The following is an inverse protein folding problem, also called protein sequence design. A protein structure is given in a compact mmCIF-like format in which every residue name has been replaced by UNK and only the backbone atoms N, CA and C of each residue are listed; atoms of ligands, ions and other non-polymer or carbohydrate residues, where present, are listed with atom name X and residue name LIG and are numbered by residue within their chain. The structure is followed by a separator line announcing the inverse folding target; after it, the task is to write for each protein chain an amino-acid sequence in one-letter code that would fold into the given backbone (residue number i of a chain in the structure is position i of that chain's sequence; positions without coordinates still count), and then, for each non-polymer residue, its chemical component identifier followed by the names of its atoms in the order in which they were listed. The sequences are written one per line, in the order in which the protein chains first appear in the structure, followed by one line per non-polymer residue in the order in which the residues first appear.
data_IF_046088323961
#
_entry.id   IF_046088323961
#
_cell.length_a   1.000
_cell.length_b   1.000
_cell.length_c   1.000
_cell.angle_alpha   90.00
_cell.angle_beta   90.00
_cell.angle_gamma   90.00
#
_symmetry.space_group_name_H-M   'P 1'
#
loop_
_entity.id
_entity.type
_entity.pdbx_description
1 polymer ?
#
# COMPACT_ATOMS: atom_id res chain seq x y z
N UNK A 1 0.47 -15.16 -15.12
CA UNK A 1 -0.04 -14.28 -16.72
C UNK A 1 1.43 -13.64 -17.24
N UNK A 2 1.85 -12.69 -16.56
CA UNK A 2 3.12 -12.24 -17.46
C UNK A 2 4.35 -12.99 -18.07
N UNK A 3 4.32 -14.24 -17.61
CA UNK A 3 4.93 -15.40 -18.56
C UNK A 3 4.79 -15.77 -19.90
N UNK A 4 3.27 -15.17 -20.09
CA UNK A 4 2.34 -15.15 -21.42
C UNK A 4 2.21 -14.31 -22.17
N UNK A 5 2.78 -13.33 -21.81
CA UNK A 5 2.41 -12.41 -22.75
C UNK A 5 3.33 -12.22 -24.41
N UNK A 6 2.57 -11.69 -25.22
CA UNK A 6 3.06 -11.61 -26.39
C UNK A 6 4.16 -11.39 -26.57
N UNK A 7 5.47 -11.69 -27.45
CA UNK A 7 7.10 -11.38 -27.36
C UNK A 7 7.07 -9.76 -27.55
N UNK A 8 6.76 -8.96 -28.20
CA UNK A 8 6.18 -7.69 -28.38
C UNK A 8 6.44 -6.96 -27.01
N UNK A 9 5.00 -7.29 -26.96
CA UNK A 9 4.85 -6.70 -25.45
C UNK A 9 5.60 -6.64 -24.51
N UNK A 10 6.31 -8.25 -23.98
CA UNK A 10 6.84 -8.40 -23.41
C UNK A 10 8.70 -7.42 -23.19
N UNK A 11 9.05 -7.32 -24.43
CA UNK A 11 10.24 -6.34 -25.30
C UNK A 11 10.22 -5.19 -24.50
N UNK A 12 8.80 -4.43 -24.66
CA UNK A 12 9.12 -2.87 -24.13
C UNK A 12 8.73 -3.35 -22.45
N UNK A 13 7.82 -4.08 -21.83
CA UNK A 13 7.83 -4.33 -20.57
C UNK A 13 10.04 -4.27 -20.07
N UNK A 14 10.07 -4.95 -20.23
CA UNK A 14 11.58 -5.37 -20.10
C UNK A 14 12.40 -4.65 -20.77
N UNK A 15 12.17 -3.21 -20.98
CA UNK A 15 13.86 -2.06 -21.65
C UNK A 15 13.69 -1.30 -21.03
N UNK A 16 14.55 -0.53 -20.13
CA UNK A 16 14.85 -0.05 -19.46
C UNK A 16 15.43 1.68 -20.38
N UNK A 17 14.80 2.82 -19.74
CA UNK A 17 14.98 3.58 -20.69
C UNK A 17 16.21 4.33 -21.01
N UNK A 18 17.51 3.74 -20.30
CA UNK A 18 19.24 3.78 -20.40
C UNK A 18 19.39 2.70 -21.70
N UNK A 19 18.96 1.73 -22.12
CA UNK A 19 19.23 0.99 -22.77
C UNK A 19 18.10 0.60 -24.33
N UNK A 20 17.09 1.38 -23.87
CA UNK A 20 16.63 1.58 -25.31
C UNK A 20 16.58 2.23 -26.47
N UNK A 21 16.47 1.90 -27.69
CA UNK A 21 16.83 2.86 -28.71
C UNK A 21 15.76 3.89 -28.58
N UNK A 22 14.78 3.87 -28.78
CA UNK A 22 14.49 4.57 -28.80
C UNK A 22 13.42 5.21 -26.90
N UNK A 23 13.18 5.91 -26.63
CA UNK A 23 12.64 5.99 -25.42
C UNK A 23 11.41 5.67 -25.24
N UNK A 24 10.46 6.00 -26.74
CA UNK A 24 9.06 5.20 -26.58
C UNK A 24 8.90 4.06 -26.64
N UNK A 25 9.97 3.23 -26.83
CA UNK A 25 10.32 1.86 -26.53
C UNK A 25 10.71 1.20 -25.54
N UNK A 26 10.92 1.97 -24.21
CA UNK A 26 11.36 1.18 -23.04
C UNK A 26 9.87 1.14 -22.49
N UNK A 27 9.40 1.02 -21.00
CA UNK A 27 8.37 0.34 -20.16
C UNK A 27 7.65 1.46 -19.97
N UNK A 28 8.52 2.95 -19.91
CA UNK A 28 7.82 3.96 -19.43
C UNK A 28 6.32 4.36 -19.69
N UNK A 29 5.78 4.03 -21.26
CA UNK A 29 4.75 4.56 -21.84
C UNK A 29 3.59 3.40 -21.13
N UNK A 30 3.90 2.25 -20.36
CA UNK A 30 3.20 1.46 -20.00
C UNK A 30 3.33 1.47 -18.44
N UNK A 31 4.26 1.78 -17.74
CA UNK A 31 4.16 2.55 -16.58
C UNK A 31 3.24 2.98 -16.31
N UNK A 32 2.93 4.32 -17.07
CA UNK A 32 2.02 5.36 -17.25
C UNK A 32 0.37 4.93 -17.08
N UNK A 33 0.29 3.60 -18.20
CA UNK A 33 -1.22 3.50 -18.16
C UNK A 33 -1.18 2.41 -16.85
N UNK A 34 -0.29 1.81 -16.91
CA UNK A 34 -0.54 0.44 -15.54
C UNK A 34 -0.69 0.86 -14.23
N UNK A 35 -0.15 2.38 -14.08
CA UNK A 35 0.09 3.00 -12.82
C UNK A 35 -2.03 3.00 -12.88
N UNK A 36 -2.75 3.62 -13.60
CA UNK A 36 -4.04 3.85 -13.75
C UNK A 36 -5.01 2.00 -14.03
N UNK A 37 -4.39 1.28 -14.21
CA UNK A 37 -4.64 -0.32 -14.21
C UNK A 37 -4.84 -0.68 -12.66
N UNK A 38 -3.38 -0.81 -12.14
CA UNK A 38 -3.21 -0.91 -10.35
C UNK A 38 -4.16 0.05 -9.91
N UNK A 39 -4.44 0.99 -9.65
CA UNK A 39 -5.70 2.01 -9.04
C UNK A 39 -6.50 2.00 -9.43
N UNK A 40 -7.26 1.59 -10.35
CA UNK A 40 -8.63 1.17 -11.12
C UNK A 40 -8.93 -0.52 -9.89
N UNK A 41 -8.21 -1.03 -10.26
CA UNK A 41 -8.67 -2.42 -9.52
C UNK A 41 -8.27 -2.56 -7.79
N UNK A 42 -7.21 -2.10 -7.63
CA UNK A 42 -7.31 -1.59 -5.74
C UNK A 42 -8.26 -0.97 -5.67
N UNK A 43 -9.14 0.27 -6.11
CA UNK A 43 -10.05 1.22 -5.88
C UNK A 43 -11.20 -0.14 -5.75
N UNK A 44 -11.56 -0.90 -6.74
CA UNK A 44 -12.27 -1.42 -6.88
C UNK A 44 -12.59 -2.95 -5.91
N UNK A 45 -11.59 -2.98 -5.91
CA UNK A 45 -11.71 -4.45 -4.51
C UNK A 45 -11.69 -3.59 -3.58
N UNK A 46 -11.26 -2.73 -3.25
CA UNK A 46 -11.91 -1.93 -1.94
C UNK A 46 -13.32 -1.34 -2.05
N UNK A 47 -13.65 -0.94 -2.42
CA UNK A 47 -15.18 -0.63 -2.39
C UNK A 47 -15.85 -1.78 -2.21
N UNK A 48 -15.78 -2.86 -3.33
CA UNK A 48 -16.82 -3.96 -2.98
C UNK A 48 -16.41 -4.82 -1.84
N UNK A 49 -15.35 -4.79 -0.96
CA UNK A 49 -14.75 -5.64 0.37
C UNK A 49 -14.85 -4.77 1.32
N UNK A 50 -15.37 -3.99 1.61
CA UNK A 50 -15.42 -2.89 2.22
C UNK A 50 -16.45 -1.73 2.20
N UNK A 51 -17.37 -2.51 2.03
CA UNK A 51 -18.61 -1.39 1.77
C UNK A 51 -19.18 -0.22 2.98
N UNK A 52 -18.64 -0.45 4.73
CA UNK A 52 -18.82 0.53 5.55
C UNK A 52 -17.65 1.13 5.67
N UNK A 53 -16.47 1.17 4.92
CA UNK A 53 -15.26 2.03 4.84
C UNK A 53 -15.46 3.68 4.41
N UNK A 54 -15.54 4.82 5.34
CA UNK A 54 -15.37 5.95 4.27
C UNK A 54 -14.40 6.59 3.36
N UNK A 55 -14.94 7.16 2.35
CA UNK A 55 -13.88 7.41 1.19
C UNK A 55 -12.73 8.03 2.02
N UNK A 56 -12.13 8.72 2.79
CA UNK A 56 -11.10 8.38 3.04
C UNK A 56 -10.50 7.95 3.59
N UNK A 57 -11.12 6.91 4.23
CA UNK A 57 -10.13 5.59 4.83
C UNK A 57 -9.91 4.47 3.09
N UNK A 58 -10.74 4.58 2.56
CA UNK A 58 -10.54 3.73 1.31
C UNK A 58 -9.37 4.48 0.46
N UNK A 59 -9.39 5.87 0.66
CA UNK A 59 -8.08 6.27 -0.32
C UNK A 59 -6.79 5.98 0.90
N UNK A 60 -6.89 6.00 2.00
CA UNK A 60 -5.74 5.84 2.53
C UNK A 60 -4.98 4.51 2.32
N UNK A 61 -5.95 3.51 2.39
CA UNK A 61 -5.48 2.43 2.30
C UNK A 61 -4.72 1.68 0.71
N UNK A 62 -5.55 2.56 -0.15
CA UNK A 62 -5.29 2.43 -2.00
C UNK A 62 -4.26 3.27 -1.58
N UNK A 63 -3.99 4.44 -1.38
CA UNK A 63 -2.40 4.98 -1.38
C UNK A 63 -1.06 4.31 -1.02
N UNK A 64 -1.59 3.42 0.00
CA UNK A 64 -0.82 2.78 0.63
C UNK A 64 -0.20 1.29 -0.29
N UNK A 65 -1.37 0.50 -1.01
CA UNK A 65 -1.53 -0.35 -1.56
C UNK A 65 -0.60 -0.37 -2.91
N UNK A 66 -1.00 0.97 -3.54
CA UNK A 66 -0.41 1.08 -4.57
C UNK A 66 0.88 2.06 -4.69
N UNK A 67 1.29 1.88 -3.21
CA UNK A 67 2.78 2.73 -3.02
C UNK A 67 3.65 2.61 -4.25
N UNK A 68 5.02 3.41 -4.28
CA UNK A 68 6.34 3.04 -4.69
C UNK A 68 6.75 1.59 -4.14
N UNK A 69 7.04 1.40 -2.52
CA UNK A 69 7.19 0.88 -1.52
C UNK A 69 6.55 -0.74 -2.51
N UNK A 70 5.28 -0.57 -1.92
CA UNK A 70 4.37 -1.89 -2.43
C UNK A 70 4.81 -2.55 -3.41
N UNK A 71 4.24 -1.62 -4.67
CA UNK A 71 4.81 -2.24 -5.80
C UNK A 71 6.21 -2.63 -6.38
N UNK A 72 7.23 -1.92 -5.63
CA UNK A 72 8.86 -2.56 -5.55
C UNK A 72 8.77 -4.31 -5.06
N UNK A 73 8.15 -3.78 -4.19
CA UNK A 73 7.96 -5.51 -2.85
C UNK A 73 7.52 -6.92 -3.83
N UNK A 74 6.01 -6.74 -4.31
CA UNK A 74 5.65 -7.25 -4.92
C UNK A 74 6.91 -7.29 -6.51
N UNK A 75 6.92 -6.72 -6.71
CA UNK A 75 8.12 -6.87 -7.91
C UNK A 75 9.16 -7.55 -7.71
N UNK A 76 9.59 -7.91 -7.09
CA UNK A 76 10.93 -8.61 -5.92
C UNK A 76 9.88 -9.99 -6.09
N UNK A 77 9.28 -10.19 -5.55
CA UNK A 77 8.13 -11.73 -5.35
C UNK A 77 7.97 -11.86 -6.67
N UNK A 78 7.29 -11.42 -7.79
CA UNK A 78 7.69 -11.88 -9.04
C UNK A 78 9.17 -11.94 -9.85
N UNK A 79 9.91 -11.81 -9.07
CA UNK A 79 11.28 -11.46 -9.85
C UNK A 79 11.17 -10.63 -11.11
N UNK A 80 10.45 -9.70 -11.19
CA UNK A 80 10.61 -8.66 -11.99
C UNK A 80 12.03 -8.42 -12.73
N UNK A 81 12.71 -8.11 -11.61
CA UNK A 81 14.01 -7.26 -11.69
C UNK A 81 15.18 -7.98 -12.45
N UNK A 82 14.95 -9.58 -12.25
CA UNK A 82 16.33 -10.98 -13.11
C UNK A 82 15.32 -10.35 -14.38
N UNK A 83 14.52 -10.52 -15.08
CA UNK A 83 13.44 -10.60 -16.01
C UNK A 83 14.13 -9.42 -16.88
N UNK A 84 13.94 -8.39 -16.32
CA UNK A 84 14.46 -7.09 -16.92
C UNK A 84 15.98 -7.35 -17.13
N UNK A 85 16.97 -8.06 -16.50
CA UNK A 85 18.44 -8.11 -16.39
C UNK A 85 18.22 -8.67 -17.84
N UNK A 86 17.99 -10.19 -17.84
CA UNK A 86 18.13 -11.10 -18.83
C UNK A 86 18.06 -9.91 -20.55
N UNK A 87 17.61 -8.65 -20.35
CA UNK A 87 17.36 -8.00 -21.42
C UNK A 87 18.31 -6.78 -21.32
N UNK A 88 19.59 -6.63 -20.43
CA UNK A 88 20.12 -5.52 -20.11
C UNK A 88 21.09 -6.11 -20.97
N UNK A 89 21.65 -4.89 -22.12
CA UNK A 89 22.93 -4.75 -22.87
C UNK A 89 23.37 -3.23 -22.30
N UNK A 90 25.10 -3.59 -22.76
CA UNK A 90 26.04 -2.36 -22.92
C UNK A 90 26.18 -2.03 -21.54
N UNK A 91 25.62 -2.47 -19.99
CA UNK A 91 25.78 -1.99 -18.78
C UNK A 91 27.53 -2.91 -18.34
N UNK A 92 27.73 -1.79 -17.28
CA UNK A 92 28.57 -2.96 -16.24
C UNK A 92 28.06 -3.89 -15.47
N UNK A 93 28.42 -4.24 -14.93
CA UNK A 93 28.11 -5.56 -13.93
C UNK A 93 27.15 -5.23 -12.48
N UNK A 94 28.34 -4.37 -11.99
CA UNK A 94 27.85 -3.43 -10.48
C UNK A 94 26.49 -2.23 -11.24
N UNK A 95 26.01 -1.64 -12.31
CA UNK A 95 25.40 -0.46 -12.08
C UNK A 95 24.39 -1.50 -12.55
N UNK A 96 24.15 -2.42 -13.42
CA UNK A 96 23.13 -3.01 -13.98
C UNK A 96 22.61 -3.72 -12.38
N UNK A 97 23.69 -4.65 -11.75
CA UNK A 97 23.11 -5.17 -10.66
C UNK A 97 22.22 -3.78 -9.62
N UNK A 98 22.86 -2.74 -9.25
CA UNK A 98 22.22 -1.52 -8.61
C UNK A 98 20.66 -1.27 -9.04
N UNK A 99 20.50 -1.20 -10.59
CA UNK A 99 19.39 -1.06 -11.34
C UNK A 99 18.57 -1.46 -10.91
N UNK A 100 18.78 -3.05 -10.83
CA UNK A 100 17.56 -4.33 -10.84
C UNK A 100 17.15 -4.33 -9.77
N UNK A 101 18.23 -3.71 -8.62
CA UNK A 101 17.47 -3.75 -7.28
C UNK A 101 16.91 -2.78 -6.66
N UNK A 102 16.90 -1.10 -7.64
CA UNK A 102 16.16 0.12 -7.67
C UNK A 102 14.65 0.12 -7.49
N UNK A 103 14.55 0.27 -6.11
CA UNK A 103 12.67 -0.11 -5.72
C UNK A 103 11.90 0.98 -6.95
N UNK A 104 12.26 2.16 -7.28
CA UNK A 104 11.35 2.68 -8.07
C UNK A 104 11.53 2.07 -9.64
N UNK A 105 12.87 1.68 -10.32
CA UNK A 105 12.21 0.61 -11.49
C UNK A 105 11.71 -0.86 -11.55
N UNK A 106 11.66 -1.03 -10.34
CA UNK A 106 11.06 -2.45 -9.72
C UNK A 106 9.34 -1.86 -9.77
N UNK A 107 9.10 -1.20 -9.05
CA UNK A 107 8.01 -0.46 -9.33
C UNK A 107 6.97 0.06 -10.68
N UNK A 108 7.73 0.37 -11.18
CA UNK A 108 7.70 1.04 -12.43
C UNK A 108 7.63 -0.13 -13.86
N UNK A 109 8.20 -1.28 -13.39
CA UNK A 109 8.11 -2.49 -14.31
C UNK A 109 7.30 -2.86 -14.26
N UNK A 110 6.96 -3.49 -12.81
CA UNK A 110 5.19 -4.15 -12.62
C UNK A 110 4.45 -3.44 -12.95
N UNK A 111 3.96 -1.95 -13.33
CA UNK A 111 2.68 -1.35 -13.50
C UNK A 111 3.09 -1.15 -15.07
N UNK A 112 4.41 -1.44 -15.49
CA UNK A 112 4.56 -1.43 -16.83
C UNK A 112 3.69 -2.75 -17.29
N UNK A 113 4.07 -4.22 -16.63
CA UNK A 113 3.92 -5.68 -16.96
C UNK A 113 2.11 -5.74 -16.55
N UNK A 114 1.51 -4.89 -16.10
CA UNK A 114 0.05 -4.68 -15.83
C UNK A 114 -0.92 -4.07 -17.19
N UNK A 115 -0.16 -3.33 -17.61
CA UNK A 115 -0.33 -2.40 -18.47
C UNK A 115 -0.01 -3.55 -19.66
N UNK A 116 0.71 -3.91 -19.95
CA UNK A 116 0.44 -4.92 -21.19
C UNK A 116 -0.24 -6.16 -21.14
N UNK A 117 -0.71 -6.75 -19.72
CA UNK A 117 -1.68 -7.65 -19.36
C UNK A 117 -3.29 -7.41 -19.37
N UNK A 118 -3.13 -6.00 -18.95
CA UNK A 118 -4.81 -5.33 -19.57
C UNK A 118 -4.50 -4.70 -21.17
N UNK A 119 -3.57 -4.53 -22.11
CA UNK A 119 -3.93 -4.46 -23.53
C UNK A 119 -4.17 -5.89 -24.29
N UNK A 120 -3.83 -6.84 -23.24
CA UNK A 120 -4.00 -7.93 -24.11
C UNK A 120 -4.65 -8.79 -23.67
N UNK A 121 -5.50 -8.61 -22.40
CA UNK A 121 -6.22 -9.80 -22.24
C UNK A 121 -8.04 -8.57 -21.71
N UNK A 122 -7.97 -7.18 -21.57
CA UNK A 122 -8.86 -6.31 -21.22
C UNK A 122 -9.03 -6.36 -19.28
N UNK A 123 -9.71 -5.60 -18.98
CA UNK A 123 -9.55 -5.26 -17.31
C UNK A 123 -10.12 -6.33 -16.95
N UNK A 124 -11.35 -6.66 -16.64
CA UNK A 124 -11.94 -7.88 -16.67
C UNK A 124 -11.18 -9.37 -15.85
N UNK A 125 -10.62 -9.62 -17.14
CA UNK A 125 -9.70 -10.97 -17.22
C UNK A 125 -8.47 -10.81 -16.27
N UNK A 126 -8.20 -9.46 -16.01
CA UNK A 126 -6.59 -9.42 -15.27
C UNK A 126 -6.73 -9.17 -13.77
N UNK A 127 -8.39 -8.56 -13.63
CA UNK A 127 -8.39 -7.81 -12.34
C UNK A 127 -7.89 -8.50 -11.04
N UNK A 128 -8.91 -9.90 -11.18
CA UNK A 128 -8.58 -11.01 -10.02
C UNK A 128 -7.10 -11.04 -9.84
N UNK A 129 -6.12 -11.11 -10.79
CA UNK A 129 -4.69 -11.81 -10.51
C UNK A 129 -3.88 -10.49 -10.19
N UNK A 130 -4.25 -9.49 -9.92
CA UNK A 130 -3.43 -8.35 -9.79
C UNK A 130 -3.99 -7.76 -8.74
N UNK A 131 -5.90 -7.78 -7.72
CA UNK A 131 -5.59 -8.12 -6.42
C UNK A 131 -4.91 -9.31 -5.52
N UNK A 132 -4.98 -9.83 -6.95
CA UNK A 132 -4.31 -11.59 -5.66
C UNK A 132 -2.87 -11.59 -5.40
N UNK A 133 -2.12 -10.77 -6.15
CA UNK A 133 -1.02 -9.85 -5.89
C UNK A 133 -0.36 -9.26 -4.97
N UNK A 134 -1.46 -8.33 -4.47
CA UNK A 134 -1.41 -7.30 -3.83
C UNK A 134 -2.20 -8.24 -2.29
N UNK A 135 -2.85 -9.00 -2.39
CA UNK A 135 -3.67 -9.39 -1.33
C UNK A 135 -3.31 -9.15 0.02
N UNK A 136 -1.35 -9.51 0.53
CA UNK A 136 -0.98 -9.42 1.76
C UNK A 136 -0.89 -8.18 1.78
N UNK A 137 -0.42 -7.08 1.26
CA UNK A 137 -0.30 -5.93 1.12
C UNK A 137 -1.57 -4.62 1.34
N UNK A 138 -2.75 -5.28 0.71
CA UNK A 138 -4.02 -5.20 0.71
C UNK A 138 -4.80 -5.16 2.41
N UNK A 139 -4.08 -6.62 2.99
CA UNK A 139 -4.63 -7.09 4.43
C UNK A 139 -4.06 -5.90 5.43
N UNK A 140 -2.85 -5.85 5.32
CA UNK A 140 -1.83 -4.99 6.28
C UNK A 140 -1.98 -3.86 5.92
N UNK A 141 -2.47 -3.35 4.95
CA UNK A 141 -3.15 -1.84 4.75
C UNK A 141 -4.40 -1.69 5.62
N UNK A 142 -4.98 -2.51 5.24
CA UNK A 142 -6.62 -2.85 6.21
C UNK A 142 -6.56 -2.80 7.39
N UNK A 143 -5.65 -3.75 8.28
CA UNK A 143 -5.70 -4.04 9.50
C UNK A 143 -4.46 -2.89 10.30
N UNK A 144 -3.15 -2.54 9.57
CA UNK A 144 -2.37 -1.39 9.88
C UNK A 144 -2.79 0.67 9.94
N UNK A 145 -3.77 0.25 9.05
CA UNK A 145 -4.48 1.64 9.14
C UNK A 145 -5.71 1.94 9.55
N UNK A 146 -6.22 1.21 10.70
CA UNK A 146 -7.03 1.52 11.44
C UNK A 146 -6.52 3.22 11.87
N UNK A 147 -7.31 4.04 11.63
CA UNK A 147 -7.06 5.03 12.06
C UNK A 147 -8.11 5.48 13.23
N UNK A 148 -8.67 4.37 14.18
CA UNK A 148 -9.02 5.06 15.48
C UNK A 148 -9.03 6.48 15.73
N UNK A 149 -7.66 6.93 15.71
CA UNK A 149 -8.02 8.71 16.22
C UNK A 149 -8.73 9.14 15.86
N UNK A 150 -9.09 9.37 13.93
CA UNK A 150 -9.59 10.07 13.30
C UNK A 150 -10.89 9.39 13.31
N UNK A 151 -11.26 8.71 13.71
CA UNK A 151 -12.32 7.99 13.84
C UNK A 151 -13.06 8.48 14.91
N UNK A 152 -12.60 8.51 16.27
CA UNK A 152 -12.76 8.69 17.36
C UNK A 152 -12.81 10.15 17.42
N UNK A 153 -11.83 11.05 16.61
CA UNK A 153 -12.12 12.26 16.87
C UNK A 153 -13.62 12.78 16.22
N UNK A 154 -13.48 12.18 14.78
CA UNK A 154 -15.21 12.62 14.23
C UNK A 154 -16.20 12.49 14.92
N UNK A 155 -16.30 11.21 15.06
CA UNK A 155 -17.44 10.27 16.33
C UNK A 155 -17.66 11.42 17.38
N UNK A 156 -16.72 12.24 18.26
CA UNK A 156 -16.84 12.97 19.32
C UNK A 156 -17.43 14.28 18.75
N UNK A 157 -16.76 14.68 17.76
CA UNK A 157 -17.03 16.05 17.14
C UNK A 157 -18.53 16.24 16.87
N UNK A 158 -19.05 14.86 16.00
CA UNK A 158 -20.80 15.21 15.94
C UNK A 158 -21.39 15.05 17.35
N UNK A 159 -20.75 14.96 18.32
CA UNK A 159 -21.64 14.83 19.49
C UNK A 159 -21.00 16.45 20.39
N UNK A 160 -20.17 17.18 19.65
CA UNK A 160 -19.74 18.39 20.49
C UNK A 160 -18.89 18.27 21.51
N UNK A 161 -17.68 17.08 21.23
CA UNK A 161 -16.93 16.27 22.82
C UNK A 161 -15.66 16.39 21.49
N UNK A 162 -14.43 16.34 22.21
CA UNK A 162 -12.77 16.03 22.32
C UNK A 162 -12.46 14.96 22.70
N UNK A 163 -11.50 14.59 22.27
CA UNK A 163 -10.35 13.74 22.88
C UNK A 163 -8.79 14.17 22.84
N UNK A 164 -8.39 13.59 24.05
CA UNK A 164 -6.86 13.96 23.79
C UNK A 164 -5.86 13.22 24.02
N UNK A 165 -4.98 12.62 24.05
CA UNK A 165 -3.96 11.96 24.38
C UNK A 165 -2.85 12.04 25.41
N UNK A 166 -2.76 11.16 26.31
CA UNK A 166 -1.92 11.38 27.35
C UNK A 166 -0.63 10.00 27.52
N UNK A 167 0.60 10.76 27.46
CA UNK A 167 1.14 8.97 28.01
C UNK A 167 1.38 8.66 29.37
N UNK A 168 1.14 7.70 29.64
CA UNK A 168 0.74 6.95 30.47
C UNK A 168 2.31 6.31 31.61
N UNK A 169 2.99 5.72 30.50
CA UNK A 169 4.66 4.85 31.14
C UNK A 169 5.11 5.14 29.12
N UNK A 170 6.49 4.85 29.54
CA UNK A 170 7.67 4.30 28.12
C UNK A 170 8.36 3.29 29.36
N UNK A 171 8.48 2.47 28.58
CA UNK A 171 9.35 0.98 28.88
C UNK A 171 9.86 0.99 27.97
N UNK A 172 11.49 -0.09 28.18
CA UNK A 172 12.13 -0.83 27.85
C UNK A 172 13.34 0.05 26.65
N UNK A 173 14.25 -0.50 26.36
CA UNK A 173 15.29 0.25 26.09
C UNK A 173 15.27 0.60 24.38
N UNK A 174 15.51 1.55 23.80
CA UNK A 174 15.75 2.72 22.59
C UNK A 174 15.30 1.84 21.39
N UNK A 175 15.38 0.37 21.06
CA UNK A 175 15.32 -0.57 19.92
C UNK A 175 14.15 -1.59 20.68
N UNK A 176 13.81 -1.66 21.91
CA UNK A 176 12.51 -2.69 21.93
C UNK A 176 11.42 -1.45 23.15
N UNK A 177 11.38 0.12 22.79
CA UNK A 177 10.42 1.00 23.73
C UNK A 177 8.68 0.57 23.24
N UNK A 178 8.35 -0.04 24.63
CA UNK A 178 6.78 0.41 24.78
C UNK A 178 6.30 1.81 25.06
N UNK A 179 5.66 1.87 24.67
CA UNK A 179 4.13 3.67 24.91
C UNK A 179 3.32 2.71 25.95
N UNK A 180 2.62 3.53 27.08
CA UNK A 180 1.45 3.13 26.82
C UNK A 180 0.76 4.39 27.19
N UNK A 181 -0.19 4.63 26.59
CA UNK A 181 -1.51 6.04 26.48
C UNK A 181 -3.09 5.77 26.55
N UNK A 182 -3.28 7.24 27.11
CA UNK A 182 -4.67 7.08 27.34
C UNK A 182 -5.55 7.74 26.39
N UNK A 183 -6.55 7.67 26.21
CA UNK A 183 -7.47 8.35 25.83
C UNK A 183 -8.10 8.61 26.37
N UNK A 184 -8.31 10.54 26.25
CA UNK A 184 -9.12 10.97 27.51
C UNK A 184 -10.38 11.99 26.99
N UNK A 185 -11.74 11.80 27.43
CA UNK A 185 -12.48 12.39 26.54
C UNK A 185 -13.97 12.99 27.77
N UNK A 186 -13.95 13.98 27.79
CA UNK A 186 -14.24 14.86 29.19
C UNK A 186 -13.73 14.97 30.62
N UNK A 187 -12.61 14.92 30.33
CA UNK A 187 -11.53 14.15 31.53
C UNK A 187 -11.71 13.12 31.83
N UNK A 188 -12.30 12.47 31.41
CA UNK A 188 -12.28 10.78 31.77
C UNK A 188 -11.43 9.97 30.96
N UNK A 189 -10.59 9.02 31.58
CA UNK A 189 -9.65 7.93 30.86
C UNK A 189 -11.10 7.22 30.18
N UNK A 190 -10.84 6.99 28.95
CA UNK A 190 -12.09 6.65 28.14
C UNK A 190 -11.34 5.00 27.93
N UNK A 191 -10.22 5.04 27.26
CA UNK A 191 -9.29 4.02 26.28
C UNK A 191 -7.89 3.77 26.82
N UNK A 192 -6.98 3.14 26.77
CA UNK A 192 -5.62 2.72 27.09
C UNK A 192 -5.51 1.88 26.66
N UNK A 193 -4.13 2.12 25.32
CA UNK A 193 -3.88 1.44 24.49
C UNK A 193 -1.89 1.30 24.59
N UNK A 194 -1.35 0.18 24.16
CA UNK A 194 0.03 -0.06 24.39
C UNK A 194 0.70 0.30 22.64
N UNK A 195 2.02 0.14 23.18
CA UNK A 195 2.29 -0.08 21.29
C UNK A 195 3.83 0.09 21.04
N UNK A 196 4.59 -0.48 20.17
CA UNK A 196 6.00 0.14 20.01
C UNK A 196 6.31 1.83 19.76
N UNK A 197 5.59 2.08 19.67
CA UNK A 197 5.47 3.61 19.08
C UNK A 197 4.54 4.46 19.85
N UNK A 198 4.39 5.68 19.94
CA UNK A 198 3.58 6.40 20.59
C UNK A 198 2.29 6.43 19.56
N UNK A 199 2.46 6.71 18.40
CA UNK A 199 1.32 7.10 17.51
C UNK A 199 0.98 5.27 17.62
N UNK A 200 1.19 4.34 17.54
CA UNK A 200 0.48 2.95 17.69
C UNK A 200 -0.30 2.82 19.49
N UNK A 201 0.35 3.03 20.26
CA UNK A 201 -0.35 2.84 21.74
C UNK A 201 -1.31 3.94 21.36
N UNK A 202 -1.47 5.22 21.19
CA UNK A 202 -2.45 6.18 20.78
C UNK A 202 -3.47 5.51 19.90
N UNK A 203 -3.25 4.91 18.71
CA UNK A 203 -4.57 4.28 17.61
C UNK A 203 -5.12 3.19 18.56
N UNK A 204 -4.71 2.14 19.46
CA UNK A 204 -4.64 1.44 20.59
C UNK A 204 -5.88 2.25 21.56
N UNK A 205 -5.31 2.97 22.14
CA UNK A 205 -5.91 3.65 23.26
C UNK A 205 -7.62 4.58 22.32
N UNK A 206 -7.34 4.91 20.83
CA UNK A 206 -8.59 5.17 20.51
C UNK A 206 -9.59 4.08 20.24
N UNK A 207 -9.03 3.08 19.72
CA UNK A 207 -10.09 1.81 19.65
C UNK A 207 -10.29 1.43 20.97
N UNK A 208 -10.26 1.49 22.04
CA UNK A 208 -11.03 0.93 22.83
C UNK A 208 -11.94 2.21 23.48
N UNK A 209 -11.03 3.41 23.35
CA UNK A 209 -12.50 4.41 23.45
C UNK A 209 -13.67 4.62 22.64
N UNK A 210 -13.45 4.59 21.62
CA UNK A 210 -14.96 4.23 20.36
C UNK A 210 -15.56 3.17 20.49
N UNK A 211 -14.93 1.27 21.19
CA UNK A 211 -15.61 0.63 21.73
C UNK A 211 -16.46 0.95 23.33
N UNK A 212 -16.08 1.39 24.06
CA UNK A 212 -16.24 1.92 25.39
C UNK A 212 -17.24 2.60 24.89
N UNK A 213 -17.24 3.92 24.21
CA UNK A 213 -18.77 4.85 23.83
C UNK A 213 -19.45 4.27 23.39
N UNK A 214 -19.29 3.13 22.69
CA UNK A 214 -20.39 2.31 21.53
C UNK A 214 -20.41 3.08 20.70
N UNK A 215 -19.46 3.76 20.21
CA UNK A 215 -18.94 4.49 18.97
C UNK A 215 -18.01 3.87 17.84
N UNK A 216 -17.20 2.42 18.45
CA UNK A 216 -17.02 1.74 17.31
C UNK A 216 -17.83 1.65 16.27
N UNK A 217 -17.53 1.59 14.87
CA UNK A 217 -18.07 1.40 13.73
C UNK A 217 -18.54 -0.20 14.27
N UNK A 218 -19.63 -0.26 13.74
CA UNK A 218 -20.11 -1.41 13.68
C UNK A 218 -19.16 -2.03 12.85
N UNK A 219 -19.11 -3.53 13.22
CA UNK A 219 -18.26 -4.06 12.45
C UNK A 219 -19.15 -5.26 12.34
N UNK A 220 -19.37 -5.93 11.04
CA UNK A 220 -20.45 -7.15 10.92
C UNK A 220 -19.07 -8.12 11.56
#
# INVERSE_FOLDING_TARGET
MIGTLPPERAETVFTHSSWAEERASSYERLEFLGDSVLELAVAHELYRRYPDHAEGRLTKIRAHVVSRASCAEVAQELELGKRLGERASGLPGDELERLLENRNILAAVLEAALAALFLEHGFEAIEQSVVSAFSEVIEDAVSGHVDNKTELQEALARLGRAVSYSVLEVDGPPHDRRFLCAAVVDGEQTGMGSGSSKKVAEQEAARQALERLGLAPVSP
#
